data_IF_614154726833
#
_entry.id   IF_614154726833
#
_cell.length_a   1.000
_cell.length_b   1.000
_cell.length_c   1.000
_cell.angle_alpha   90.00
_cell.angle_beta   90.00
_cell.angle_gamma   90.00
#
_symmetry.space_group_name_H-M   'P 1'
#
loop_
_entity.id
_entity.type
_entity.pdbx_description
1 polymer ?
#
# COMPACT_ATOMS: atom_id res chain seq x y z
N UNK A 1 14.38 14.43 -7.31
CA UNK A 1 13.82 14.30 -8.39
C UNK A 1 14.48 13.05 -8.91
N UNK A 2 15.49 13.55 -9.84
CA UNK A 2 16.48 12.69 -10.43
C UNK A 2 16.65 11.34 -9.90
N UNK A 3 17.71 11.68 -8.84
CA UNK A 3 17.67 10.35 -7.96
C UNK A 3 16.81 9.33 -8.05
N UNK A 4 15.69 9.66 -7.73
CA UNK A 4 14.32 8.73 -7.03
C UNK A 4 14.14 8.53 -8.46
N UNK A 5 13.83 9.27 -9.76
CA UNK A 5 13.56 8.31 -10.98
C UNK A 5 14.49 7.68 -11.19
N UNK A 6 15.61 7.59 -11.18
CA UNK A 6 17.11 6.81 -11.72
C UNK A 6 17.22 5.62 -10.48
N UNK A 7 16.58 5.38 -9.54
CA UNK A 7 16.24 4.62 -9.01
C UNK A 7 15.27 3.65 -8.93
N UNK A 8 14.37 4.43 -9.24
CA UNK A 8 13.14 3.54 -9.56
C UNK A 8 13.24 2.67 -10.58
N UNK A 9 13.80 4.04 -12.13
CA UNK A 9 14.27 3.03 -13.23
C UNK A 9 14.77 1.71 -12.99
N UNK A 10 15.64 1.74 -12.30
CA UNK A 10 16.89 0.92 -12.02
C UNK A 10 16.47 -0.46 -11.32
N UNK A 11 15.73 -0.18 -10.78
CA UNK A 11 14.71 -1.44 -9.56
C UNK A 11 13.88 -1.98 -10.96
N UNK A 12 13.14 -1.27 -11.35
CA UNK A 12 12.66 -1.76 -12.78
C UNK A 12 12.78 -3.00 -13.57
N UNK A 13 14.06 -2.90 -13.81
CA UNK A 13 14.97 -3.42 -14.91
C UNK A 13 15.54 -4.96 -13.98
N UNK A 14 16.13 -4.77 -12.75
CA UNK A 14 16.65 -5.54 -12.09
C UNK A 14 15.53 -6.73 -11.42
N UNK A 15 14.24 -6.34 -11.96
CA UNK A 15 12.90 -6.50 -11.96
C UNK A 15 12.38 -7.74 -12.98
N UNK A 16 12.36 -7.34 -13.91
CA UNK A 16 12.77 -8.04 -15.42
C UNK A 16 13.69 -9.21 -15.53
N UNK A 17 14.88 -8.75 -14.86
CA UNK A 17 16.00 -9.87 -14.71
C UNK A 17 15.45 -11.42 -13.82
N UNK A 18 15.13 -10.46 -12.91
CA UNK A 18 14.34 -11.64 -11.51
C UNK A 18 13.33 -12.65 -12.45
N UNK A 19 12.37 -11.80 -13.28
CA UNK A 19 11.68 -12.30 -13.76
C UNK A 19 11.98 -14.02 -15.02
N UNK A 20 13.06 -13.28 -15.77
CA UNK A 20 13.64 -14.07 -16.40
C UNK A 20 14.51 -15.23 -15.47
N UNK A 21 14.95 -15.05 -14.57
CA UNK A 21 15.90 -16.12 -13.73
C UNK A 21 14.81 -16.57 -13.13
N UNK A 22 14.25 -16.44 -12.48
CA UNK A 22 13.10 -17.15 -11.71
C UNK A 22 12.29 -18.53 -12.26
N UNK A 23 11.96 -18.31 -13.17
CA UNK A 23 10.39 -18.57 -14.13
C UNK A 23 9.24 -18.24 -13.67
N UNK A 24 9.13 -17.14 -12.57
CA UNK A 24 7.93 -16.51 -11.97
C UNK A 24 7.37 -15.86 -13.79
N UNK A 25 6.00 -16.20 -13.49
CA UNK A 25 5.10 -15.56 -14.63
C UNK A 25 5.18 -14.18 -14.64
N UNK A 26 5.30 -13.43 -16.00
CA UNK A 26 5.78 -12.24 -16.22
C UNK A 26 4.54 -11.10 -15.21
N UNK A 27 3.36 -11.58 -15.28
CA UNK A 27 2.23 -10.88 -14.42
C UNK A 27 2.72 -10.73 -12.90
N UNK A 28 3.22 -11.62 -12.32
CA UNK A 28 3.01 -11.97 -11.06
C UNK A 28 4.42 -11.12 -10.11
N UNK A 29 5.91 -10.74 -11.69
CA UNK A 29 6.81 -10.32 -11.28
C UNK A 29 6.30 -8.31 -11.56
N UNK A 30 5.82 -8.51 -13.07
CA UNK A 30 5.50 -6.78 -13.03
C UNK A 30 4.81 -5.90 -12.49
N UNK A 31 3.62 -7.31 -11.37
CA UNK A 31 3.07 -6.33 -10.19
C UNK A 31 3.71 -6.86 -8.52
N UNK A 32 4.77 -6.99 -8.41
CA UNK A 32 5.59 -6.94 -7.60
C UNK A 32 6.46 -5.83 -7.80
N UNK A 33 7.07 -5.70 -8.99
CA UNK A 33 7.76 -4.70 -9.48
C UNK A 33 7.40 -3.40 -9.01
N UNK A 34 5.96 -2.64 -9.82
CA UNK A 34 5.02 -2.25 -9.84
C UNK A 34 4.72 -1.64 -8.18
N UNK A 35 4.27 -2.50 -6.91
CA UNK A 35 4.48 -2.25 -6.10
C UNK A 35 5.78 -1.91 -5.07
N UNK A 36 6.70 -2.54 -5.31
CA UNK A 36 7.87 -1.91 -4.87
C UNK A 36 8.54 -0.33 -5.34
N UNK A 37 8.25 -0.01 -6.53
CA UNK A 37 8.84 0.82 -7.28
C UNK A 37 7.78 2.43 -6.61
N UNK A 38 6.28 2.09 -6.59
CA UNK A 38 5.56 3.24 -6.72
C UNK A 38 5.62 3.34 -4.92
N UNK A 39 6.13 2.51 -4.28
CA UNK A 39 6.41 2.62 -2.46
C UNK A 39 7.51 2.59 -2.40
N UNK A 40 8.82 2.56 -2.73
CA UNK A 40 10.36 2.68 -2.24
C UNK A 40 10.27 4.04 -1.94
N UNK A 41 10.59 5.39 -2.69
CA UNK A 41 10.45 6.32 -2.42
C UNK A 41 9.43 7.56 -1.16
N UNK A 42 8.37 6.50 -1.02
CA UNK A 42 7.46 6.73 -0.06
C UNK A 42 8.43 6.25 1.45
N UNK A 43 8.94 4.93 1.52
CA UNK A 43 10.15 4.58 2.65
C UNK A 43 11.05 5.08 2.72
N UNK A 44 11.76 5.93 1.79
CA UNK A 44 13.18 6.58 1.93
C UNK A 44 12.82 8.01 2.56
N UNK A 45 11.50 8.27 1.76
CA UNK A 45 11.01 9.52 2.67
C UNK A 45 10.59 9.72 4.25
N UNK A 46 9.79 8.83 4.33
CA UNK A 46 9.31 7.92 5.48
C UNK A 46 10.39 8.17 6.61
N UNK A 47 11.70 7.19 6.22
CA UNK A 47 12.47 6.95 7.13
C UNK A 47 13.45 7.98 7.44
N UNK A 48 13.63 9.14 6.20
CA UNK A 48 14.25 10.57 6.42
C UNK A 48 13.70 11.18 7.43
N UNK A 49 12.54 11.30 7.50
CA UNK A 49 11.37 12.02 8.26
C UNK A 49 11.64 11.50 9.83
N UNK A 50 11.79 9.89 9.80
CA UNK A 50 12.18 9.49 11.12
C UNK A 50 13.29 9.88 11.87
N UNK A 51 14.26 9.72 11.08
CA UNK A 51 15.74 10.47 11.63
C UNK A 51 15.82 11.60 11.90
N UNK A 52 15.14 12.50 11.47
CA UNK A 52 14.99 13.82 11.61
C UNK A 52 14.00 14.47 12.88
N UNK A 53 13.45 13.41 13.50
CA UNK A 53 12.18 13.26 14.32
C UNK A 53 11.04 14.15 14.30
N UNK A 54 10.69 14.06 13.05
CA UNK A 54 9.70 14.53 12.05
C UNK A 54 8.81 13.20 12.27
N UNK A 55 8.85 12.89 12.71
CA UNK A 55 7.30 11.51 13.17
C UNK A 55 6.09 12.07 12.08
N UNK A 56 5.43 13.16 12.56
CA UNK A 56 4.21 13.39 11.98
C UNK A 56 4.30 13.77 10.37
N UNK A 57 5.12 14.08 9.78
CA UNK A 57 5.73 14.15 8.85
C UNK A 57 5.80 12.89 7.90
N UNK A 58 6.58 12.06 8.54
CA UNK A 58 6.27 10.33 8.36
C UNK A 58 5.26 9.73 8.51
N UNK A 59 3.92 9.72 9.11
CA UNK A 59 2.67 9.88 8.94
C UNK A 59 1.46 10.21 8.32
N UNK A 60 1.79 11.38 7.25
CA UNK A 60 0.97 12.00 6.68
C UNK A 60 1.43 12.20 5.42
N UNK A 61 3.26 11.33 5.21
CA UNK A 61 3.40 10.57 4.12
C UNK A 61 2.77 9.73 3.50
N UNK A 62 3.21 8.36 4.69
CA UNK A 62 2.31 6.82 4.39
C UNK A 62 0.88 7.06 4.15
N UNK A 63 0.46 8.21 4.72
CA UNK A 63 -0.56 8.47 4.53
C UNK A 63 -1.32 9.02 3.76
N UNK A 64 -0.87 10.21 2.77
CA UNK A 64 -1.46 10.83 1.80
C UNK A 64 -0.57 10.21 0.43
N UNK A 65 0.29 9.21 0.65
CA UNK A 65 0.97 8.17 -0.77
C UNK A 65 -0.03 7.28 -0.64
N UNK A 66 -0.87 6.67 0.29
CA UNK A 66 -1.84 5.98 -0.10
C UNK A 66 -3.09 6.43 -0.54
N UNK A 67 -3.14 7.87 -0.08
CA UNK A 67 -4.97 7.91 -0.24
C UNK A 67 -4.57 9.15 -1.91
N UNK A 68 -3.21 9.27 -2.42
CA UNK A 68 -3.02 9.36 -3.45
C UNK A 68 -2.99 8.63 -4.60
N UNK A 69 -2.05 7.42 -4.67
CA UNK A 69 -2.14 6.35 -5.06
C UNK A 69 -3.55 5.73 -5.22
N UNK A 70 -4.41 5.46 -4.69
CA UNK A 70 -5.92 5.28 -4.76
C UNK A 70 -6.83 6.31 -6.12
N UNK A 71 -6.68 7.79 -5.02
CA UNK A 71 -7.31 8.63 -6.24
C UNK A 71 -6.22 8.87 -7.70
N UNK A 72 -5.20 8.18 -7.79
CA UNK A 72 -4.72 8.11 -9.60
C UNK A 72 -5.26 6.91 -9.79
N UNK A 73 -5.34 5.46 -9.54
CA UNK A 73 -5.85 4.73 -9.64
C UNK A 73 -7.31 4.72 -10.11
N UNK A 74 -8.39 5.37 -9.44
CA UNK A 74 -9.72 5.57 -9.82
C UNK A 74 -9.85 6.50 -10.77
N UNK A 75 -8.93 7.58 -11.17
CA UNK A 75 -9.17 8.82 -11.54
C UNK A 75 -9.08 8.01 -12.95
N UNK A 76 -7.70 8.06 -13.27
CA UNK A 76 -7.08 6.56 -14.72
C UNK A 76 -8.15 5.84 -14.84
N UNK A 77 -8.77 5.15 -13.89
CA UNK A 77 -9.98 4.00 -14.39
C UNK A 77 -11.36 4.66 -15.17
N UNK A 78 -11.31 5.66 -14.61
CA UNK A 78 -12.66 6.44 -14.84
C UNK A 78 -12.88 7.01 -16.08
N UNK A 79 -11.05 7.75 -16.32
CA UNK A 79 -10.81 8.14 -17.87
C UNK A 79 -10.28 7.24 -19.01
N UNK A 80 -10.00 5.97 -18.27
CA UNK A 80 -9.81 5.12 -19.55
C UNK A 80 -10.71 4.05 -19.77
N UNK A 81 -12.04 4.15 -18.78
CA UNK A 81 -12.89 3.14 -18.94
C UNK A 81 -14.16 3.64 -19.68
N UNK A 82 -14.66 3.14 -20.80
CA UNK A 82 -15.62 3.29 -21.99
C UNK A 82 -16.60 2.24 -21.40
N UNK A 83 -17.03 1.85 -20.35
CA UNK A 83 -17.77 1.10 -20.12
C UNK A 83 -18.30 1.19 -18.82
N UNK A 84 -19.74 2.01 -18.38
CA UNK A 84 -20.34 1.99 -17.38
C UNK A 84 -19.73 2.71 -16.07
N UNK A 85 -20.45 2.51 -14.72
CA UNK A 85 -20.32 3.19 -13.88
C UNK A 85 -19.12 2.18 -13.20
N UNK A 86 -17.90 2.69 -12.00
CA UNK A 86 -17.01 1.63 -11.56
C UNK A 86 -17.80 0.65 -10.73
N UNK A 87 -18.90 1.47 -10.05
CA UNK A 87 -20.05 0.18 -9.20
C UNK A 87 -20.63 -0.59 -9.81
N UNK A 88 -21.33 -0.42 -10.55
CA UNK A 88 -21.84 -1.76 -11.75
C UNK A 88 -20.08 -3.29 -12.54
N UNK A 89 -19.05 -2.58 -12.47
CA UNK A 89 -18.19 -3.96 -11.97
C UNK A 89 -17.69 -4.20 -10.87
N UNK A 90 -18.34 -3.79 -9.57
CA UNK A 90 -17.89 -4.58 -8.66
C UNK A 90 -18.68 -5.91 -7.79
N UNK A 91 -17.79 -6.60 -7.92
CA UNK A 91 -17.97 -8.30 -7.46
C UNK A 91 -17.97 -8.14 -5.95
N UNK A 92 -18.56 -8.83 -5.39
CA UNK A 92 -18.63 -9.26 -3.70
C UNK A 92 -17.39 -9.55 -3.29
N UNK A 93 -15.98 -9.35 -3.95
CA UNK A 93 -14.23 -9.29 -3.84
C UNK A 93 -14.37 -8.04 -3.28
N UNK A 94 -14.76 -7.09 -4.18
CA UNK A 94 -14.43 -5.75 -3.84
C UNK A 94 -15.01 -5.16 -3.24
N UNK A 95 -15.97 -5.22 -2.44
CA UNK A 95 -16.82 -4.85 -1.09
C UNK A 95 -16.05 -5.30 0.13
N UNK A 96 -15.66 -6.43 0.24
CA UNK A 96 -15.02 -7.00 0.86
C UNK A 96 -13.85 -6.40 1.29
N UNK A 97 -12.86 -6.39 0.41
CA UNK A 97 -11.38 -5.75 -0.08
C UNK A 97 -11.57 -4.17 0.58
N UNK A 98 -12.67 -3.72 0.40
CA UNK A 98 -13.00 -2.28 0.85
C UNK A 98 -13.03 -2.57 2.40
N UNK A 99 -14.23 -3.30 2.82
CA UNK A 99 -14.27 -3.31 4.58
C UNK A 99 -12.86 -3.48 5.07
N UNK A 100 -12.05 -3.84 4.54
CA UNK A 100 -10.87 -4.58 4.84
C UNK A 100 -10.18 -3.25 5.23
N UNK A 101 -10.15 -2.56 3.78
CA UNK A 101 -9.61 -1.55 3.76
C UNK A 101 -9.86 -0.66 4.80
N UNK A 102 -11.02 -0.15 4.84
CA UNK A 102 -11.82 0.84 6.23
C UNK A 102 -11.59 -0.09 7.45
N UNK A 103 -11.13 -0.60 7.88
CA UNK A 103 -11.06 -1.39 8.97
C UNK A 103 -9.75 -1.26 9.13
N UNK A 104 -8.76 -1.89 8.59
CA UNK A 104 -7.01 -1.03 8.72
C UNK A 104 -7.08 0.49 8.83
N UNK A 105 -7.78 1.29 7.98
CA UNK A 105 -7.50 3.10 8.08
C UNK A 105 -8.37 3.24 9.39
N UNK A 106 -9.28 2.94 10.12
CA UNK A 106 -10.03 3.09 11.37
C UNK A 106 -8.38 2.50 12.35
N UNK A 107 -8.13 1.57 12.15
CA UNK A 107 -7.32 0.93 13.48
C UNK A 107 -6.12 2.33 13.47
N UNK A 108 -5.69 2.43 12.05
CA UNK A 108 -4.44 3.38 11.82
C UNK A 108 -4.88 4.92 12.42
N UNK A 109 -6.21 5.11 12.38
CA UNK A 109 -6.99 6.60 12.92
C UNK A 109 -6.77 6.56 14.52
N UNK A 110 -7.31 5.39 14.85
CA UNK A 110 -7.65 5.31 16.84
C UNK A 110 -5.94 5.28 16.94
N UNK A 111 -4.96 4.26 16.39
CA UNK A 111 -3.76 4.27 16.58
C UNK A 111 -2.98 5.70 16.99
N UNK A 112 -3.15 6.47 16.13
CA UNK A 112 -2.54 7.53 15.57
C UNK A 112 -3.32 8.98 16.75
N UNK A 113 -4.59 8.77 17.35
CA UNK A 113 -5.35 9.20 18.15
C UNK A 113 -4.95 9.29 19.49
N UNK A 114 -4.72 7.64 19.94
CA UNK A 114 -4.14 7.57 21.27
C UNK A 114 -2.36 7.61 21.16
N UNK A 115 -1.92 7.60 19.94
CA UNK A 115 -0.78 7.81 20.20
C UNK A 115 -0.12 9.54 20.83
N UNK A 116 -0.82 10.23 20.43
CA UNK A 116 -0.67 11.72 21.44
C UNK A 116 -0.58 12.24 22.35
N UNK A 117 -1.19 10.55 22.99
CA UNK A 117 -1.52 10.74 24.82
C UNK A 117 -0.26 9.82 25.23
N UNK A 118 0.76 9.14 24.83
CA UNK A 118 1.46 8.45 25.38
C UNK A 118 3.18 8.38 24.62
N UNK A 119 3.98 9.31 25.52
CA UNK A 119 5.06 9.05 25.40
C UNK A 119 5.96 7.25 25.92
N UNK A 120 5.59 6.27 25.22
CA UNK A 120 5.82 5.21 25.20
C UNK A 120 6.80 4.81 25.02
N UNK A 121 7.89 4.20 25.49
CA UNK A 121 9.47 3.70 25.39
C UNK A 121 9.62 2.38 24.46
N UNK A 122 8.73 1.59 24.20
CA UNK A 122 7.92 0.20 23.42
C UNK A 122 8.23 0.63 22.15
N UNK A 123 9.43 -0.22 21.59
CA UNK A 123 9.48 0.26 20.22
C UNK A 123 8.62 -0.78 18.92
N UNK A 124 7.63 -1.26 19.61
CA UNK A 124 6.90 -1.82 18.94
C UNK A 124 4.90 -1.55 19.49
N UNK A 125 4.46 -0.78 18.56
CA UNK A 125 3.02 -0.67 19.17
C UNK A 125 1.93 -1.02 18.55
N UNK A 126 1.31 -1.97 19.68
CA UNK A 126 0.09 -3.21 19.59
C UNK A 126 -0.54 -2.91 18.01
N UNK A 127 -0.94 -2.02 17.85
CA UNK A 127 -1.90 -1.75 17.02
C UNK A 127 -1.07 -1.82 15.05
N UNK A 128 0.08 -1.93 15.29
CA UNK A 128 1.28 -2.23 14.34
C UNK A 128 0.65 -3.74 13.66
N UNK A 129 1.19 -4.66 15.49
CA UNK A 129 0.71 -5.80 15.12
C UNK A 129 -0.65 -6.63 14.82
N UNK A 130 -1.72 -5.43 15.46
CA UNK A 130 -3.12 -5.74 14.50
C UNK A 130 -3.15 -5.27 13.31
N UNK A 131 -2.34 -4.60 12.30
CA UNK A 131 -2.59 -4.32 11.41
C UNK A 131 -1.90 -5.42 10.46
N UNK A 132 -0.74 -5.91 10.57
CA UNK A 132 -0.12 -7.11 10.09
C UNK A 132 -1.24 -7.99 10.54
N UNK A 133 -1.54 -8.64 11.50
CA UNK A 133 -2.52 -9.64 11.43
C UNK A 133 -4.04 -9.45 10.57
N UNK A 134 -4.30 -8.41 10.72
CA UNK A 134 -5.78 -8.00 9.73
C UNK A 134 -5.54 -7.60 7.90
N UNK A 135 -4.55 -7.59 7.60
CA UNK A 135 -3.95 -7.72 6.55
C UNK A 135 -3.75 -8.92 6.35
N UNK A 136 -2.82 -9.83 6.67
CA UNK A 136 -2.87 -11.38 6.54
C UNK A 136 -3.70 -12.08 6.28
N UNK A 137 -5.03 -12.22 7.07
CA UNK A 137 -6.27 -13.05 7.67
C UNK A 137 -6.93 -12.14 6.45
N UNK A 138 -7.14 -10.68 6.34
CA UNK A 138 -7.85 -10.00 4.77
C UNK A 138 -7.37 -11.02 3.41
N UNK A 139 -5.78 -11.00 3.34
CA UNK A 139 -5.07 -11.54 2.39
C UNK A 139 -5.69 -12.87 2.15
N UNK A 140 -6.17 -13.34 2.53
CA UNK A 140 -5.96 -14.81 3.06
C UNK A 140 -7.13 -15.19 2.61
N UNK A 141 -8.37 -14.65 3.22
CA UNK A 141 -9.47 -14.76 3.00
C UNK A 141 -10.21 -14.87 1.94
N UNK A 142 -9.21 -13.62 1.14
CA UNK A 142 -9.81 -13.13 -0.44
C UNK A 142 -9.15 -13.46 -1.23
N UNK A 143 -7.99 -14.49 -1.11
CA UNK A 143 -7.82 -15.81 -1.91
C UNK A 143 -8.10 -17.51 -1.67
N UNK A 144 -8.70 -17.63 -0.42
CA UNK A 144 -9.08 -18.91 0.05
C UNK A 144 -10.74 -19.32 -0.09
N UNK A 145 -11.78 -17.94 0.28
CA UNK A 145 -13.20 -17.99 -0.46
C UNK A 145 -13.25 -18.14 -1.75
N UNK A 146 -14.36 -18.87 -1.82
CA UNK A 146 -15.21 -18.60 -3.54
C UNK A 146 -15.61 -17.38 -3.57
N UNK A 147 -15.31 -16.50 -3.67
CA UNK A 147 -15.87 -15.62 -4.46
C UNK A 147 -16.80 -15.75 -6.07
N UNK A 148 -18.18 -16.12 -6.02
CA UNK A 148 -19.31 -16.63 -6.90
C UNK A 148 -19.42 -15.53 -7.23
#
# INVERSE_FOLDING_TARGET
ALAIIGAGTWLALIGDEIAAGTGWGATFVGSLLLAVTTSLPELVVCIAALRIGATDMAIADVLGSNMFNMGIGVFCYDIFSRSGSIFSAASSSHVFTAAIVTLMTLIVITGLTFRLRRKTPLKISWYAIALIVVYLGGVYAIFTAPWG
#
